data_IF_790882376987
#
_entry.id   IF_790882376987
#
_cell.length_a   1.000
_cell.length_b   1.000
_cell.length_c   1.000
_cell.angle_alpha   90.00
_cell.angle_beta   90.00
_cell.angle_gamma   90.00
#
_symmetry.space_group_name_H-M   'P 1'
#
loop_
_entity.id
_entity.type
_entity.pdbx_description
1 polymer ?
#
# COMPACT_ATOMS: atom_id res chain seq x y z
N UNK A 1 -40.12 42.78 9.07
CA UNK A 1 -41.11 42.49 7.95
C UNK A 1 -39.91 41.19 7.26
N UNK A 2 -38.52 42.07 6.72
CA UNK A 2 -38.12 41.84 6.11
C UNK A 2 -37.01 40.60 6.31
N UNK A 3 -36.93 41.10 7.53
CA UNK A 3 -35.71 39.26 8.63
C UNK A 3 -36.38 38.44 8.92
N UNK A 4 -38.10 38.76 9.32
CA UNK A 4 -39.43 37.44 9.88
C UNK A 4 -39.14 36.61 8.40
N UNK A 5 -39.73 37.65 7.33
CA UNK A 5 -39.71 36.48 5.98
C UNK A 5 -38.58 35.75 5.59
N UNK A 6 -37.35 36.26 5.57
CA UNK A 6 -36.19 35.55 5.96
C UNK A 6 -35.75 34.46 6.57
N UNK A 7 -35.91 34.54 7.68
CA UNK A 7 -36.45 33.71 9.38
C UNK A 7 -37.51 32.53 8.34
N UNK A 8 -38.34 32.75 7.89
CA UNK A 8 -39.65 32.01 7.58
C UNK A 8 -39.02 31.34 6.11
N UNK A 9 -38.31 31.56 5.63
CA UNK A 9 -38.23 30.98 4.47
C UNK A 9 -37.04 30.28 4.59
N UNK A 10 -35.98 30.51 5.80
CA UNK A 10 -35.06 29.26 5.78
C UNK A 10 -35.98 28.20 6.80
N UNK A 11 -36.89 28.30 7.75
CA UNK A 11 -37.15 27.44 8.14
C UNK A 11 -37.56 26.46 7.11
N UNK A 12 -38.23 26.85 6.00
CA UNK A 12 -38.69 26.34 5.01
C UNK A 12 -38.11 25.39 4.47
N UNK A 13 -37.19 25.91 4.46
CA UNK A 13 -35.92 25.43 3.41
C UNK A 13 -35.26 24.04 4.32
N UNK A 14 -35.13 24.13 5.34
CA UNK A 14 -34.34 23.25 6.27
C UNK A 14 -35.40 21.86 6.21
N UNK A 15 -36.72 22.31 6.35
CA UNK A 15 -37.25 20.66 5.97
C UNK A 15 -36.85 20.16 4.42
N UNK A 16 -36.30 20.75 3.66
CA UNK A 16 -36.52 20.11 2.21
C UNK A 16 -35.30 19.52 1.97
N UNK A 17 -35.52 18.32 0.87
CA UNK A 17 -34.44 17.30 0.93
C UNK A 17 -32.98 17.91 -0.09
N UNK A 18 -33.60 19.10 -0.61
CA UNK A 18 -32.12 19.89 -0.89
C UNK A 18 -31.11 20.33 -0.12
N UNK A 19 -31.85 20.73 1.17
CA UNK A 19 -31.06 21.12 2.92
C UNK A 19 -30.06 20.25 2.82
N UNK A 20 -30.90 19.06 2.87
CA UNK A 20 -30.20 17.71 3.31
C UNK A 20 -29.05 17.66 2.91
N UNK A 21 -29.37 17.37 1.41
CA UNK A 21 -28.16 16.78 0.19
C UNK A 21 -27.33 18.16 0.05
N UNK A 22 -27.17 19.68 0.71
CA UNK A 22 -26.45 20.70 0.76
C UNK A 22 -25.59 21.34 2.30
N UNK A 23 -25.99 20.65 3.29
CA UNK A 23 -25.66 20.15 4.71
C UNK A 23 -24.78 18.83 4.62
N UNK A 24 -25.19 17.95 3.35
CA UNK A 24 -23.40 17.18 3.21
C UNK A 24 -22.87 17.30 2.40
N UNK A 25 -22.98 18.35 1.45
CA UNK A 25 -21.68 18.88 0.34
C UNK A 25 -21.03 19.97 1.72
N UNK A 26 -21.04 20.13 2.57
CA UNK A 26 -20.44 20.56 3.60
C UNK A 26 -19.52 19.94 4.33
N UNK A 27 -19.14 18.53 3.92
CA UNK A 27 -18.24 17.56 4.54
C UNK A 27 -17.35 17.79 3.55
N UNK A 28 -16.08 17.96 3.99
CA UNK A 28 -14.88 18.04 3.09
C UNK A 28 -13.62 16.86 3.52
N UNK A 29 -13.69 15.79 2.94
CA UNK A 29 -13.03 14.90 3.25
C UNK A 29 -10.90 14.90 3.01
N UNK A 30 -10.37 14.99 3.44
CA UNK A 30 -8.95 14.50 2.74
C UNK A 30 -8.95 13.88 1.36
N UNK A 31 -7.95 14.19 0.40
CA UNK A 31 -7.53 13.53 -0.91
C UNK A 31 -6.99 11.65 -0.04
N UNK A 32 -7.65 11.18 -0.95
CA UNK A 32 -7.24 9.73 -0.67
C UNK A 32 -5.64 9.42 -1.15
N UNK A 33 -4.30 8.75 -0.41
CA UNK A 33 -3.56 8.88 -0.62
C UNK A 33 -3.18 7.37 -0.38
N UNK A 34 -2.68 6.62 -1.20
CA UNK A 34 -2.05 5.36 -1.73
C UNK A 34 -0.39 5.16 -1.91
N UNK A 35 0.42 4.75 -0.93
CA UNK A 35 1.37 4.97 -1.38
C UNK A 35 2.08 3.82 -3.05
N UNK A 36 2.86 4.71 -3.40
CA UNK A 36 3.73 3.74 -4.64
C UNK A 36 4.28 2.72 -3.81
N UNK A 37 4.32 1.23 -4.68
CA UNK A 37 5.20 0.61 -4.26
C UNK A 37 6.96 0.77 -4.34
N UNK A 38 7.39 0.20 -2.76
CA UNK A 38 8.47 0.28 -2.94
C UNK A 38 9.57 -1.07 -2.56
N UNK A 39 10.72 -0.80 -1.99
CA UNK A 39 11.43 -1.78 -1.75
C UNK A 39 10.86 -2.38 -0.52
N UNK A 40 10.41 -1.81 0.57
CA UNK A 40 9.58 -2.43 1.41
C UNK A 40 8.28 -2.79 1.32
N UNK A 41 7.97 -4.36 1.05
CA UNK A 41 7.09 -5.07 1.09
C UNK A 41 5.63 -4.16 1.64
N UNK A 42 5.66 -3.91 2.65
CA UNK A 42 4.64 -3.19 3.18
C UNK A 42 3.64 -1.97 2.75
N UNK A 43 4.75 -1.69 1.94
CA UNK A 43 4.16 -0.41 0.94
C UNK A 43 2.94 -0.78 0.05
N UNK A 44 3.25 -2.09 -0.79
CA UNK A 44 2.24 -2.48 -0.92
C UNK A 44 0.96 -3.04 -0.63
N UNK A 45 -0.21 -2.13 -1.25
CA UNK A 45 -1.71 -2.64 -0.84
C UNK A 45 -1.91 -4.72 -1.24
N UNK A 46 -2.07 -5.29 -0.03
CA UNK A 46 -2.02 -6.35 -0.37
C UNK A 46 -3.57 -6.83 0.02
N UNK A 47 -4.19 -7.05 -1.22
CA UNK A 47 -5.87 -7.20 -0.65
C UNK A 47 -6.70 -8.68 -0.39
N UNK A 48 -5.26 -9.57 -0.13
CA UNK A 48 -5.62 -10.82 -0.18
C UNK A 48 -5.03 -10.97 1.32
N UNK A 49 -4.19 -10.47 1.69
CA UNK A 49 -4.30 -10.64 3.37
C UNK A 49 -5.08 -9.11 4.24
N UNK A 50 -5.61 -8.26 3.31
CA UNK A 50 -6.06 -7.50 4.20
C UNK A 50 -7.52 -8.02 4.10
N UNK A 51 -8.29 -9.17 3.33
CA UNK A 51 -9.75 -9.40 3.38
C UNK A 51 -9.48 -10.63 4.23
N UNK A 52 -7.99 -11.12 4.35
CA UNK A 52 -8.17 -12.83 5.09
C UNK A 52 -8.26 -12.76 6.43
N UNK A 53 -7.31 -11.16 6.89
CA UNK A 53 -7.15 -11.07 8.50
C UNK A 53 -8.65 -10.10 8.90
N UNK A 54 -8.72 -9.34 8.56
CA UNK A 54 -10.00 -8.57 8.89
C UNK A 54 -11.39 -9.58 9.44
N UNK A 55 -11.50 -9.67 10.72
CA UNK A 55 -12.17 -10.18 11.42
C UNK A 55 -13.56 -9.63 11.55
N UNK A 56 -14.34 -9.51 10.11
CA UNK A 56 -15.75 -9.15 10.29
C UNK A 56 -17.10 -9.87 10.74
N UNK A 57 -17.50 -9.27 11.86
CA UNK A 57 -18.82 -9.89 12.34
C UNK A 57 -19.65 -10.80 11.67
N UNK A 58 -20.24 -12.30 12.73
CA UNK A 58 -20.34 -13.27 12.15
C UNK A 58 -21.95 -12.68 11.25
N UNK A 59 -22.68 -11.88 11.62
CA UNK A 59 -23.72 -11.71 10.54
C UNK A 59 -23.46 -11.08 8.89
N UNK A 60 -21.82 -10.68 9.06
CA UNK A 60 -21.56 -9.84 7.39
C UNK A 60 -20.59 -10.49 6.63
N UNK A 61 -21.20 -12.34 6.80
CA UNK A 61 -20.55 -13.57 6.01
C UNK A 61 -20.90 -13.21 4.39
N UNK A 62 -21.30 -12.38 3.90
CA UNK A 62 -21.72 -12.20 2.53
C UNK A 62 -20.74 -11.39 1.86
N UNK A 63 -20.46 -10.29 3.08
CA UNK A 63 -19.22 -9.31 2.76
C UNK A 63 -17.50 -9.92 2.93
N UNK A 64 -17.73 -10.50 3.32
CA UNK A 64 -16.46 -11.29 4.22
C UNK A 64 -16.22 -12.40 3.09
N UNK A 65 -17.27 -13.09 2.42
CA UNK A 65 -17.21 -13.79 1.52
C UNK A 65 -17.08 -13.13 0.01
N UNK A 66 -17.47 -12.56 -0.47
CA UNK A 66 -17.09 -10.95 -1.43
C UNK A 66 -15.93 -10.79 -1.77
N UNK A 67 -15.37 -10.51 -0.15
CA UNK A 67 -14.06 -9.24 -0.52
C UNK A 67 -12.80 -10.68 -0.51
N UNK A 68 -13.26 -12.16 0.40
CA UNK A 68 -11.83 -13.13 0.04
C UNK A 68 -12.17 -13.79 -1.25
N UNK A 69 -13.54 -13.62 -2.09
CA UNK A 69 -13.68 -13.94 -3.31
C UNK A 69 -13.34 -13.00 -4.58
N UNK A 70 -12.91 -11.99 -3.87
CA UNK A 70 -12.70 -10.62 -4.71
C UNK A 70 -11.08 -10.75 -5.53
N UNK A 71 -10.54 -11.88 -4.36
CA UNK A 71 -9.21 -12.20 -5.10
C UNK A 71 -8.88 -13.64 -5.17
N UNK A 72 -8.23 -14.13 -6.26
CA UNK A 72 -7.84 -15.21 -6.90
C UNK A 72 -6.57 -15.61 -6.32
N UNK A 73 -6.29 -16.72 -6.00
CA UNK A 73 -4.58 -17.05 -6.49
C UNK A 73 -4.16 -18.53 -6.55
N UNK A 74 -2.70 -18.19 -7.40
CA UNK A 74 -2.52 -19.43 -8.50
C UNK A 74 -1.29 -19.78 -7.86
N UNK A 75 -0.24 -20.99 -7.66
CA UNK A 75 0.90 -21.31 -7.04
C UNK A 75 1.68 -22.13 -8.33
N UNK A 76 2.74 -21.72 -8.37
CA UNK A 76 3.11 -22.28 -9.60
C UNK A 76 4.56 -22.54 -9.26
N UNK A 77 5.47 -23.67 -9.75
CA UNK A 77 6.79 -24.03 -8.94
C UNK A 77 7.53 -23.34 -10.51
N UNK A 78 8.55 -22.83 -10.58
CA UNK A 78 10.01 -21.99 -11.94
C UNK A 78 11.05 -22.34 -11.31
N UNK A 79 11.32 -23.76 -11.86
CA UNK A 79 12.99 -24.04 -11.67
C UNK A 79 13.87 -23.32 -12.01
N UNK A 80 13.96 -22.06 -13.15
CA UNK A 80 14.81 -20.97 -13.05
C UNK A 80 14.06 -19.55 -13.22
N UNK A 81 13.91 -19.14 -11.64
CA UNK A 81 13.32 -18.07 -11.94
C UNK A 81 14.88 -17.24 -11.41
N UNK A 82 14.25 -16.28 -11.97
CA UNK A 82 15.24 -14.94 -12.25
C UNK A 82 15.15 -13.55 -11.14
N UNK A 83 16.05 -14.06 -10.27
CA UNK A 83 16.15 -13.13 -8.90
C UNK A 83 16.10 -11.84 -9.28
N UNK A 84 16.61 -11.24 -10.08
CA UNK A 84 16.12 -9.86 -10.86
C UNK A 84 14.77 -9.26 -11.22
N UNK A 85 13.95 -10.09 -10.84
CA UNK A 85 12.61 -9.80 -10.87
C UNK A 85 11.76 -9.68 -9.28
N UNK A 86 11.95 -9.59 -8.52
CA UNK A 86 12.36 -9.44 -7.10
C UNK A 86 12.56 -7.98 -7.06
N UNK A 87 11.39 -7.54 -6.35
CA UNK A 87 11.38 -5.89 -6.28
C UNK A 87 11.23 -5.32 -5.03
N UNK A 88 10.69 -6.35 -4.22
CA UNK A 88 10.51 -6.05 -2.44
C UNK A 88 10.49 -6.77 -1.87
N UNK A 89 10.70 -6.56 -0.67
CA UNK A 89 11.51 -8.03 0.19
C UNK A 89 10.38 -7.69 1.37
N UNK A 90 9.67 -8.63 2.17
CA UNK A 90 9.46 -8.60 3.77
C UNK A 90 9.56 -8.99 4.86
N UNK A 91 9.51 -9.00 6.17
CA UNK A 91 10.30 -9.05 7.21
C UNK A 91 11.78 -8.66 7.39
N UNK A 92 12.29 -8.08 6.72
CA UNK A 92 13.65 -7.65 7.01
C UNK A 92 13.65 -6.46 8.00
N UNK A 93 14.25 -6.87 8.63
CA UNK A 93 14.81 -6.41 10.18
C UNK A 93 15.42 -4.87 9.84
N UNK A 94 15.60 -4.50 8.99
CA UNK A 94 16.08 -3.38 8.55
C UNK A 94 15.19 -2.08 7.85
N UNK A 95 14.02 -2.70 7.68
CA UNK A 95 12.93 -1.80 7.69
C UNK A 95 12.25 -1.17 8.63
N UNK A 96 12.38 0.27 8.84
CA UNK A 96 12.07 1.36 9.94
C UNK A 96 12.84 1.62 11.02
N UNK A 97 14.27 1.26 10.65
CA UNK A 97 15.10 1.63 11.46
C UNK A 97 15.99 3.05 10.85
N UNK A 98 15.79 3.90 12.02
CA UNK A 98 15.62 5.17 11.90
C UNK A 98 17.23 6.35 11.71
N UNK A 99 18.23 5.35 11.47
CA UNK A 99 19.39 5.76 11.26
C UNK A 99 20.10 5.78 10.40
N UNK A 100 19.80 4.42 9.62
CA UNK A 100 20.50 3.55 8.35
C UNK A 100 19.45 3.59 7.02
N UNK A 101 19.99 3.83 5.91
CA UNK A 101 19.57 3.92 4.71
C UNK A 101 18.14 2.55 4.34
N UNK A 102 16.79 3.11 4.53
CA UNK A 102 15.56 2.04 4.29
C UNK A 102 15.28 1.59 3.19
N UNK A 103 15.17 0.67 2.41
CA UNK A 103 14.02 0.15 1.33
C UNK A 103 13.31 0.73 1.17
N UNK A 104 12.45 0.90 1.93
CA UNK A 104 11.06 2.09 2.25
C UNK A 104 11.27 3.07 1.10
N UNK A 105 12.50 3.85 1.30
CA UNK A 105 12.63 5.11 0.31
C UNK A 105 12.86 4.87 -0.96
N UNK A 106 13.25 3.40 -1.71
CA UNK A 106 13.97 3.07 -2.73
C UNK A 106 12.54 2.36 -4.05
N UNK A 107 12.30 2.94 -4.60
CA UNK A 107 11.28 2.10 -5.60
C UNK A 107 11.29 0.66 -5.90
N UNK A 108 12.34 0.24 -5.66
CA UNK A 108 12.83 -1.59 -5.55
C UNK A 108 14.08 -1.67 -4.74
N UNK A 109 14.11 -2.97 -4.37
CA UNK A 109 15.62 -3.65 -4.05
C UNK A 109 16.80 -3.27 -4.65
N UNK A 110 16.90 -3.13 -5.73
CA UNK A 110 18.43 -2.94 -6.71
C UNK A 110 18.30 -1.56 -6.75
N UNK A 111 17.62 -0.53 -6.85
CA UNK A 111 17.73 0.92 -6.37
C UNK A 111 18.34 1.22 -4.87
N UNK A 112 17.43 0.28 -4.01
CA UNK A 112 18.11 0.30 -2.75
C UNK A 112 19.25 -0.10 -2.82
N UNK A 113 19.79 -1.38 -3.33
CA UNK A 113 21.22 -1.72 -3.43
C UNK A 113 21.85 -1.10 -3.54
N UNK A 114 22.24 -0.26 -4.76
CA UNK A 114 22.76 0.88 -5.05
C UNK A 114 23.18 1.53 -4.62
N UNK A 115 21.86 2.19 -3.46
CA UNK A 115 22.26 3.12 -2.96
C UNK A 115 22.64 2.80 -1.31
N UNK A 116 23.11 1.74 -1.08
CA UNK A 116 23.66 0.86 0.32
C UNK A 116 25.15 1.49 0.59
N UNK A 117 25.31 1.50 1.58
CA UNK A 117 26.88 2.08 1.76
C UNK A 117 27.71 0.84 1.87
N UNK A 118 28.60 0.63 0.83
CA UNK A 118 30.26 -0.25 1.12
C UNK A 118 31.03 -0.31 2.40
N UNK A 119 30.33 -1.32 3.41
CA UNK A 119 31.12 -1.62 4.16
C UNK A 119 32.10 -3.10 4.25
N UNK A 120 33.19 -2.96 5.31
CA UNK A 120 33.69 -4.64 5.57
C UNK A 120 33.22 -5.79 4.83
N UNK A 121 31.89 -5.57 5.37
CA UNK A 121 31.20 -7.09 5.01
C UNK A 121 30.09 -6.70 3.98
N UNK A 122 29.63 -5.61 3.36
CA UNK A 122 28.73 -5.35 2.34
C UNK A 122 29.11 -4.56 0.97
N UNK A 123 29.61 -4.85 -0.29
CA UNK A 123 30.00 -4.24 -1.22
C UNK A 123 29.37 -4.96 -1.97
N UNK A 124 28.85 -3.92 -3.24
CA UNK A 124 28.58 -4.29 -4.89
C UNK A 124 29.09 -4.13 -5.55
N UNK A 125 30.73 -3.90 -5.74
CA UNK A 125 31.58 -3.72 -6.66
C UNK A 125 32.03 -4.50 -8.02
N UNK A 126 32.43 -5.54 -7.14
CA UNK A 126 33.19 -6.39 -8.63
C UNK A 126 32.52 -7.73 -8.01
N UNK A 127 33.52 -8.51 -8.91
CA UNK A 127 32.88 -10.43 -9.02
C UNK A 127 33.04 -11.32 -7.94
N UNK A 128 34.28 -10.08 -6.62
CA UNK A 128 34.41 -10.76 -5.53
C UNK A 128 32.92 -10.62 -4.27
N UNK A 129 32.85 -9.11 -4.60
CA UNK A 129 31.87 -9.05 -3.81
C UNK A 129 30.08 -9.69 -4.23
N UNK A 130 29.98 -9.72 -5.35
CA UNK A 130 29.10 -11.23 -5.92
C UNK A 130 29.04 -11.97 -5.33
N UNK A 131 30.06 -12.93 -5.36
CA UNK A 131 30.06 -14.38 -4.93
C UNK A 131 29.74 -13.96 -2.98
N UNK A 132 30.40 -13.15 -2.91
CA UNK A 132 29.95 -12.98 -1.40
C UNK A 132 28.48 -12.50 -0.82
N UNK A 133 28.30 -11.59 -1.83
CA UNK A 133 26.87 -11.34 -1.71
C UNK A 133 25.56 -12.77 -1.66
N UNK A 134 25.86 -13.05 -2.85
CA UNK A 134 25.07 -14.82 -3.27
C UNK A 134 26.00 -15.77 -1.92
N UNK A 135 26.75 -15.99 -1.56
CA UNK A 135 26.66 -16.87 -0.26
C UNK A 135 26.41 -16.42 0.63
N UNK A 136 26.33 -15.04 1.68
CA UNK A 136 25.18 -14.64 2.59
C UNK A 136 23.84 -15.10 2.45
N UNK A 137 23.20 -14.22 1.40
CA UNK A 137 21.90 -14.34 1.09
C UNK A 137 21.62 -16.13 1.06
N UNK A 138 22.55 -16.91 0.29
CA UNK A 138 22.16 -18.54 0.70
C UNK A 138 22.46 -19.01 2.40
N UNK A 139 23.05 -18.78 2.76
CA UNK A 139 23.40 -18.83 4.30
C UNK A 139 22.26 -18.63 5.21
N UNK A 140 21.53 -17.31 4.53
CA UNK A 140 20.80 -17.29 5.50
C UNK A 140 18.98 -16.32 5.22
N UNK A 141 18.75 -15.94 4.42
CA UNK A 141 17.08 -15.87 4.10
C UNK A 141 17.12 -16.84 2.62
N UNK A 142 17.69 -16.99 2.02
CA UNK A 142 17.39 -18.07 0.98
C UNK A 142 18.29 -18.90 0.51
N UNK A 143 18.24 -19.74 1.55
CA UNK A 143 18.93 -21.44 1.64
C UNK A 143 18.83 -22.05 -0.05
N UNK A 144 19.94 -22.42 -0.33
CA UNK A 144 20.21 -23.14 -1.50
C UNK A 144 18.96 -24.64 -1.43
N UNK A 145 18.71 -25.16 -0.85
CA UNK A 145 17.78 -26.10 -0.68
C UNK A 145 16.70 -25.96 -0.42
N UNK A 146 16.05 -24.56 -0.49
CA UNK A 146 14.41 -24.54 -0.68
C UNK A 146 14.25 -23.43 -1.76
N UNK A 147 13.11 -23.74 -2.29
CA UNK A 147 12.84 -22.72 -3.26
C UNK A 147 12.35 -21.38 -2.53
N UNK A 148 12.48 -20.27 -3.52
CA UNK A 148 12.32 -18.90 -3.08
C UNK A 148 10.73 -18.92 -3.48
N UNK A 149 10.05 -17.91 -1.95
CA UNK A 149 8.90 -18.16 -1.69
C UNK A 149 8.23 -16.28 -2.11
N UNK A 150 7.58 -16.72 -3.48
CA UNK A 150 6.94 -15.39 -4.07
C UNK A 150 5.64 -15.35 -4.51
N UNK A 151 5.46 -13.95 -3.62
CA UNK A 151 4.23 -13.24 -4.21
C UNK A 151 4.48 -12.64 -5.35
N UNK A 152 2.98 -13.24 -5.96
CA UNK A 152 3.43 -12.00 -7.38
C UNK A 152 1.60 -10.98 -7.44
N UNK A 153 1.99 -9.90 -7.06
CA UNK A 153 0.70 -8.63 -7.22
C UNK A 153 0.37 -8.79 -8.84
N UNK A 154 -0.18 -9.13 -9.06
CA UNK A 154 -0.53 -8.56 -10.46
C UNK A 154 -1.62 -7.02 -10.54
N UNK A 155 -2.25 -6.87 -10.14
CA UNK A 155 -2.80 -5.68 -9.71
C UNK A 155 -1.74 -4.23 -9.95
N UNK A 156 -0.39 -4.55 -9.34
CA UNK A 156 0.48 -3.61 -9.50
C UNK A 156 2.04 -4.17 -10.19
N UNK A 157 2.19 -4.84 -10.84
CA UNK A 157 2.69 -6.05 -11.27
C UNK A 157 3.83 -6.04 -10.45
N UNK A 158 4.09 -6.55 -9.26
CA UNK A 158 4.89 -6.50 -7.95
C UNK A 158 4.94 -8.09 -7.34
N UNK A 159 6.44 -7.78 -8.12
CA UNK A 159 7.34 -9.68 -7.31
C UNK A 159 7.95 -9.42 -5.69
N UNK A 160 7.48 -9.38 -4.68
CA UNK A 160 7.68 -9.75 -3.50
C UNK A 160 7.98 -11.44 -3.29
N UNK A 161 9.63 -11.10 -2.07
CA UNK A 161 10.00 -11.99 -1.29
C UNK A 161 9.78 -12.07 -0.60
N UNK A 162 9.23 -12.87 0.55
CA UNK A 162 9.88 -12.99 2.03
C UNK A 162 11.15 -13.48 2.48
N UNK A 163 11.36 -12.72 3.11
CA UNK A 163 12.79 -12.37 3.47
C UNK A 163 12.86 -12.57 4.86
N UNK A 164 13.58 -13.75 5.58
CA UNK A 164 14.02 -13.85 7.12
C UNK A 164 15.58 -13.20 7.45
N UNK A 165 16.44 -12.89 6.64
CA UNK A 165 17.84 -12.81 6.61
C UNK A 165 18.55 -12.30 5.46
N UNK A 166 19.17 -11.16 5.83
CA UNK A 166 20.48 -11.02 4.28
C UNK A 166 19.60 -9.82 3.43
N UNK A 167 18.84 -9.37 3.76
CA UNK A 167 18.28 -8.11 2.77
C UNK A 167 18.71 -7.18 2.25
N UNK A 168 19.93 -6.68 2.85
CA UNK A 168 21.22 -5.80 2.40
C UNK A 168 21.96 -6.73 1.34
N UNK A 169 22.56 -7.75 1.63
CA UNK A 169 23.11 -8.32 0.37
C UNK A 169 22.17 -9.01 -0.83
N UNK A 170 21.00 -9.20 -0.46
CA UNK A 170 19.68 -9.65 -1.46
C UNK A 170 19.49 -8.29 -2.40
N UNK A 171 19.73 -6.86 -1.85
CA UNK A 171 19.35 -5.88 -2.88
C UNK A 171 21.12 -5.38 -3.41
N UNK A 172 22.36 -5.69 -2.42
CA UNK A 172 23.40 -5.38 -3.29
C UNK A 172 23.29 -6.46 -4.82
N UNK A 173 23.02 -7.90 -4.79
CA UNK A 173 23.26 -9.01 -5.42
C UNK A 173 22.44 -8.28 -6.67
N UNK A 174 21.04 -8.18 -6.63
CA UNK A 174 20.33 -7.21 -7.40
C UNK A 174 20.82 -6.33 -8.25
N UNK A 175 21.41 -5.03 -7.32
CA UNK A 175 21.65 -4.26 -7.69
C UNK A 175 22.84 -4.97 -8.66
N UNK A 176 23.74 -5.40 -8.32
CA UNK A 176 24.47 -5.90 -9.74
C UNK A 176 24.33 -6.49 -10.97
N UNK A 177 22.99 -7.60 -10.23
CA UNK A 177 22.35 -7.85 -11.63
C UNK A 177 22.01 -6.92 -12.66
N UNK A 178 21.45 -5.67 -12.11
CA UNK A 178 21.02 -4.52 -12.93
C UNK A 178 21.89 -3.73 -13.48
N UNK A 179 22.81 -3.62 -12.89
CA UNK A 179 23.51 -2.20 -13.52
C UNK A 179 25.15 -3.43 -13.81
N UNK A 180 25.40 -4.46 -13.38
CA UNK A 180 26.48 -4.92 -13.96
C UNK A 180 26.25 -6.59 -14.79
N UNK A 181 25.22 -6.48 -14.91
CA UNK A 181 24.73 -7.74 -15.67
C UNK A 181 25.11 -9.24 -15.54
N UNK A 182 24.76 -9.15 -14.01
CA UNK A 182 25.01 -10.33 -13.25
C UNK A 182 23.81 -11.61 -13.02
N UNK A 183 24.13 -12.44 -13.01
CA UNK A 183 23.06 -13.42 -13.51
C UNK A 183 22.83 -14.29 -12.43
N UNK A 184 21.55 -14.29 -11.64
CA UNK A 184 21.36 -15.47 -10.32
C UNK A 184 19.94 -16.13 -10.63
N UNK A 185 20.22 -17.93 -10.88
CA UNK A 185 18.58 -18.30 -11.28
C UNK A 185 18.40 -18.98 -9.80
N UNK A 186 17.07 -19.17 -9.67
CA UNK A 186 17.19 -20.21 -8.41
C UNK A 186 15.70 -20.95 -8.76
N UNK A 187 15.30 -21.86 -8.31
CA UNK A 187 13.82 -22.67 -8.15
C UNK A 187 13.22 -21.39 -7.04
N UNK A 188 12.13 -21.44 -7.53
CA UNK A 188 10.96 -20.61 -6.84
C UNK A 188 9.43 -21.07 -6.85
N UNK A 189 8.87 -21.14 -5.82
CA UNK A 189 7.30 -21.15 -5.59
C UNK A 189 6.68 -20.01 -5.58
N UNK A 190 5.90 -19.44 -6.67
CA UNK A 190 5.56 -18.35 -7.17
C UNK A 190 3.90 -18.46 -7.25
N UNK A 191 3.38 -17.65 -5.96
CA UNK A 191 2.01 -17.49 -5.62
C UNK A 191 1.63 -15.80 -6.62
N UNK A 192 0.66 -16.30 -7.27
CA UNK A 192 0.22 -15.11 -8.40
C UNK A 192 -0.76 -14.38 -7.48
N UNK A 193 -1.09 -13.11 -7.13
CA UNK A 193 -2.55 -12.93 -6.85
C UNK A 193 -3.08 -11.88 -7.64
N UNK A 194 -4.22 -12.00 -8.45
CA UNK A 194 -5.28 -11.49 -9.14
C UNK A 194 -6.62 -10.74 -8.63
N UNK A 195 -6.86 -9.41 -8.51
CA UNK A 195 -8.45 -9.20 -8.75
C UNK A 195 -9.59 -9.47 -9.61
N UNK A 196 -10.48 -10.20 -8.74
CA UNK A 196 -11.82 -10.29 -9.39
C UNK A 196 -12.80 -9.04 -9.21
N UNK A 197 -12.86 -8.25 -9.64
CA UNK A 197 -13.86 -7.44 -8.76
C UNK A 197 -15.45 -7.11 -9.39
N UNK A 198 -15.53 -8.89 -9.94
CA UNK A 198 -17.28 -8.99 -10.31
C UNK A 198 -17.64 -9.47 -8.83
N UNK A 199 -17.01 -9.75 -8.05
CA UNK A 199 -17.82 -10.64 -6.58
C UNK A 199 -17.59 -8.69 -5.76
N UNK A 200 -17.20 -8.07 -5.96
CA UNK A 200 -17.57 -6.71 -5.54
C UNK A 200 -18.49 -6.00 -6.09
N UNK A 201 -18.67 -6.00 -7.31
CA UNK A 201 -20.20 -5.69 -7.90
C UNK A 201 -21.35 -6.06 -7.79
N UNK A 202 -21.16 -7.73 -7.63
CA UNK A 202 -22.50 -8.42 -7.23
C UNK A 202 -22.86 -8.11 -5.18
N UNK A 203 -21.82 -7.66 -4.29
CA UNK A 203 -22.23 -7.05 -3.54
C UNK A 203 -23.25 -5.64 -3.26
N UNK A 204 -22.42 -4.78 -4.29
CA UNK A 204 -22.96 -3.44 -4.43
C UNK A 204 -24.45 -3.24 -5.35
N UNK A 205 -24.39 -4.43 -6.36
CA UNK A 205 -26.47 -5.20 -6.17
C UNK A 205 -26.66 -5.03 -5.30
N UNK A 206 -26.44 -6.05 -4.40
CA UNK A 206 -27.21 -6.57 -3.61
C UNK A 206 -27.10 -5.78 -2.20
N UNK A 207 -27.20 -4.51 -2.15
CA UNK A 207 -27.77 -3.18 -1.44
C UNK A 207 -26.52 -2.30 -0.65
N UNK A 208 -25.25 -3.17 -0.84
CA UNK A 208 -24.07 -1.99 -0.56
C UNK A 208 -23.29 -0.85 -1.11
N UNK A 209 -22.95 -0.16 -0.23
CA UNK A 209 -21.99 1.13 -0.97
C UNK A 209 -20.54 0.74 -0.61
N UNK A 210 -19.41 0.59 -1.11
CA UNK A 210 -18.31 0.04 -0.93
C UNK A 210 -17.03 0.78 -1.35
N UNK A 211 -16.76 1.48 -0.73
CA UNK A 211 -15.33 2.71 -1.17
C UNK A 211 -14.31 2.95 0.08
N UNK A 212 -13.26 3.15 -0.87
CA UNK A 212 -12.23 3.77 -0.18
C UNK A 212 -12.12 5.67 0.54
N UNK A 213 -11.82 5.73 1.82
CA UNK A 213 -12.11 7.34 1.80
C UNK A 213 -10.60 7.61 2.61
N UNK A 214 -9.82 8.61 2.89
CA UNK A 214 -9.18 9.04 3.91
C UNK A 214 -9.38 8.89 5.30
N UNK A 215 -8.51 8.68 5.99
CA UNK A 215 -9.06 8.36 7.85
C UNK A 215 -9.89 9.77 8.53
N UNK A 216 -9.24 11.16 7.61
CA UNK A 216 -10.03 12.24 8.14
C UNK A 216 -10.36 13.08 7.48
N UNK A 217 -11.22 13.89 7.58
CA UNK A 217 -11.57 15.46 7.06
C UNK A 217 -12.16 16.19 8.08
N UNK A 218 -13.12 17.19 7.67
CA UNK A 218 -13.37 18.12 8.45
C UNK A 218 -15.69 17.92 8.02
N UNK A 219 -16.14 18.36 9.09
CA UNK A 219 -17.88 18.85 8.74
C UNK A 219 -17.95 19.82 10.04
N UNK A 220 -18.32 20.63 9.43
CA UNK A 220 -19.08 22.15 10.51
C UNK A 220 -19.69 22.21 11.43
N UNK A 221 -20.71 21.28 11.04
CA UNK A 221 -22.09 20.53 11.63
C UNK A 221 -21.17 19.88 12.48
N UNK A 222 -20.35 19.13 12.74
CA UNK A 222 -20.15 18.43 14.43
C UNK A 222 -18.83 18.96 14.71
N UNK A 223 -17.89 19.62 14.19
CA UNK A 223 -16.68 20.52 14.63
C UNK A 223 -15.88 21.15 13.54
N UNK A 224 -15.23 22.31 14.05
CA UNK A 224 -14.58 22.95 13.47
C UNK A 224 -13.34 22.45 13.33
N UNK A 225 -12.91 21.92 14.08
CA UNK A 225 -11.93 21.09 13.86
C UNK A 225 -11.91 19.36 12.62
N UNK A 226 -10.47 19.24 13.13
CA UNK A 226 -10.30 17.69 12.08
C UNK A 226 -10.74 16.60 13.05
N UNK A 227 -11.68 15.74 11.63
CA UNK A 227 -12.51 14.52 12.83
C UNK A 227 -12.01 13.13 12.13
N UNK A 228 -12.44 12.05 12.60
CA UNK A 228 -11.59 11.18 11.41
C UNK A 228 -13.44 10.88 11.05
N UNK A 229 -12.99 10.27 9.92
CA UNK A 229 -13.90 10.50 9.10
C UNK A 229 -15.59 9.49 9.76
N UNK A 230 -14.80 7.86 9.89
CA UNK A 230 -15.70 7.34 10.70
C UNK A 230 -16.62 8.39 11.77
N UNK A 231 -16.23 8.94 12.15
CA UNK A 231 -17.31 9.99 13.36
C UNK A 231 -18.02 10.55 12.44
N UNK A 232 -17.56 11.39 11.14
CA UNK A 232 -18.47 12.11 10.12
C UNK A 232 -19.62 11.31 9.18
N UNK A 233 -18.70 10.15 8.65
CA UNK A 233 -20.05 8.90 8.74
C UNK A 233 -20.99 8.22 9.96
N UNK A 234 -20.64 8.10 10.65
CA UNK A 234 -21.13 8.05 11.71
C UNK A 234 -22.43 8.92 12.51
N UNK A 235 -22.17 9.74 12.58
CA UNK A 235 -23.15 11.03 13.05
C UNK A 235 -24.19 11.79 11.58
N UNK A 236 -23.66 11.58 10.51
CA UNK A 236 -24.32 12.34 9.64
C UNK A 236 -24.84 11.52 7.93
N UNK A 237 -24.24 10.27 8.21
CA UNK A 237 -24.38 8.93 7.36
C UNK A 237 -25.18 7.92 7.52
N UNK A 238 -24.47 7.64 8.41
CA UNK A 238 -25.35 5.85 8.75
C UNK A 238 -24.86 4.94 10.57
N UNK A 239 -26.25 4.94 10.83
CA UNK A 239 -25.24 4.27 12.39
C UNK A 239 -24.80 2.94 12.30
N UNK A 240 -24.64 2.08 11.32
CA UNK A 240 -23.92 0.96 11.15
C UNK A 240 -23.17 1.07 10.00
N UNK A 241 -21.73 0.37 9.86
CA UNK A 241 -21.18 0.74 9.39
C UNK A 241 -19.81 -0.12 9.38
N UNK A 242 -18.43 -0.57 8.24
CA UNK A 242 -17.34 -1.46 8.94
C UNK A 242 -16.48 -0.40 7.93
N UNK A 243 -15.36 -0.27 8.74
CA UNK A 243 -14.18 0.40 8.05
C UNK A 243 -12.74 -1.00 8.31
N UNK A 244 -12.47 -1.10 6.70
CA UNK A 244 -10.88 -1.97 7.20
C UNK A 244 -9.91 -1.10 6.67
N UNK A 245 -9.15 -0.80 7.74
CA UNK A 245 -7.85 0.32 7.48
C UNK A 245 -6.74 -0.38 6.21
N UNK A 246 -6.40 0.26 5.66
CA UNK A 246 -5.08 -0.30 4.31
C UNK A 246 -3.76 0.00 5.34
N UNK A 247 -3.74 0.09 6.39
CA UNK A 247 -2.50 0.07 7.37
C UNK A 247 -1.27 0.71 6.54
N UNK A 248 -0.31 -0.06 6.54
CA UNK A 248 0.99 0.57 5.90
C UNK A 248 1.19 1.42 4.90
N UNK A 249 0.16 0.83 3.82
CA UNK A 249 -0.39 1.28 2.46
C UNK A 249 -0.15 3.06 2.31
N UNK A 250 -0.83 3.50 3.33
CA UNK A 250 -1.39 4.51 3.43
C UNK A 250 -0.71 5.55 4.32
N UNK A 251 -0.73 6.99 4.13
CA UNK A 251 0.36 7.82 4.73
C UNK A 251 -1.14 8.87 5.78
N UNK A 252 -2.02 8.59 5.01
CA UNK A 252 -2.98 9.48 5.86
C UNK A 252 -4.41 8.73 6.53
N UNK A 253 -4.53 7.33 6.82
CA UNK A 253 -5.22 6.49 7.24
C UNK A 253 -6.20 6.23 6.46
N UNK A 254 -5.79 6.09 4.93
CA UNK A 254 -7.08 5.46 4.11
C UNK A 254 -7.68 4.61 4.57
N UNK A 255 -9.13 4.06 4.36
CA UNK A 255 -9.76 3.18 4.50
C UNK A 255 -10.61 2.52 3.74
N UNK A 256 -11.25 1.38 3.39
CA UNK A 256 -12.38 1.22 2.85
C UNK A 256 -13.57 1.11 3.97
N UNK A 257 -14.56 1.80 3.27
CA UNK A 257 -16.01 1.70 3.96
C UNK A 257 -17.39 0.84 3.28
N UNK A 258 -17.78 0.51 4.24
CA UNK A 258 -18.86 -0.71 3.62
C UNK A 258 -20.23 -0.31 4.40
N UNK A 259 -21.03 0.07 3.32
CA UNK A 259 -22.69 0.56 4.09
C UNK A 259 -23.61 -0.20 3.65
N UNK A 260 -24.57 -0.52 4.37
CA UNK A 260 -25.78 -1.35 3.64
C UNK A 260 -26.61 0.01 3.11
N UNK A 261 -27.87 0.00 2.36
CA UNK A 261 -28.65 1.01 1.75
C UNK A 261 -29.36 0.80 2.86
N UNK A 262 -29.90 0.18 3.37
CA UNK A 262 -30.61 -0.21 4.80
C UNK A 262 -30.63 1.14 5.95
N UNK A 263 -28.97 1.10 6.10
CA UNK A 263 -28.62 1.46 7.60
C UNK A 263 -28.08 2.96 7.28
N UNK A 264 -28.42 3.81 6.03
CA UNK A 264 -28.67 5.11 5.62
C UNK A 264 -29.76 5.69 7.06
N UNK A 265 -28.96 7.05 7.83
CA UNK A 265 -29.90 7.67 8.52
C UNK A 265 -30.82 8.82 7.60
N UNK A 266 -30.73 8.68 6.21
CA UNK A 266 -30.57 9.53 5.22
C UNK A 266 -31.24 8.97 4.32
N UNK A 267 -32.23 9.08 3.31
CA UNK A 267 -33.55 8.85 1.81
C UNK A 267 -32.03 8.55 1.24
N UNK A 268 -32.21 7.53 0.66
CA UNK A 268 -31.14 6.74 -0.44
C UNK A 268 -30.80 7.54 -1.91
N UNK A 269 -32.07 8.37 -1.81
CA UNK A 269 -31.90 9.82 -2.93
C UNK A 269 -30.75 10.40 -2.92
N UNK A 270 -30.84 11.00 -1.73
CA UNK A 270 -30.23 12.28 -1.42
C UNK A 270 -28.78 11.83 -1.18
N UNK A 271 -28.30 10.14 -0.53
CA UNK A 271 -26.75 10.17 -0.05
C UNK A 271 -26.59 9.83 -1.59
N UNK A 272 -26.94 8.73 -2.24
CA UNK A 272 -26.83 8.76 -3.84
C UNK A 272 -26.22 9.82 -4.24
N UNK A 273 -26.83 11.02 -4.94
CA UNK A 273 -26.81 12.17 -5.29
C UNK A 273 -24.92 12.48 -4.46
N UNK A 274 -25.06 12.77 -3.13
CA UNK A 274 -23.77 13.19 -2.61
C UNK A 274 -22.80 12.07 -3.20
N UNK A 275 -23.03 11.26 -3.01
CA UNK A 275 -22.07 9.91 -2.84
C UNK A 275 -21.19 9.84 -4.45
N UNK A 276 -22.40 10.06 -5.66
CA UNK A 276 -22.11 10.76 -7.11
C UNK A 276 -21.00 11.89 -7.40
N UNK A 277 -21.51 12.54 -6.80
CA UNK A 277 -20.53 13.96 -6.11
C UNK A 277 -19.35 13.90 -5.92
N UNK A 278 -19.07 13.05 -4.62
CA UNK A 278 -17.90 13.00 -4.39
C UNK A 278 -16.67 12.25 -4.83
N UNK A 279 -17.31 10.82 -5.51
CA UNK A 279 -16.39 10.27 -6.53
C UNK A 279 -16.12 10.89 -7.69
N UNK A 280 -16.84 11.86 -8.55
CA UNK A 280 -16.49 13.01 -9.10
C UNK A 280 -15.59 13.46 -8.59
N UNK A 281 -15.66 14.09 -7.51
CA UNK A 281 -14.25 15.15 -6.84
C UNK A 281 -13.12 14.11 -6.50
N UNK A 282 -13.14 12.60 -6.64
CA UNK A 282 -11.87 12.36 -6.20
C UNK A 282 -11.55 11.92 -4.42
N UNK A 283 -12.50 12.65 -3.65
CA UNK A 283 -12.88 12.28 -2.48
C UNK A 283 -13.29 10.68 -1.73
N UNK A 284 -14.27 10.16 -3.03
CA UNK A 284 -14.00 9.06 -2.59
C UNK A 284 -13.54 7.98 -3.99
N UNK A 285 -13.56 6.85 -3.48
CA UNK A 285 -13.03 5.85 -4.95
C UNK A 285 -13.69 4.62 -4.85
N UNK A 286 -14.70 4.35 -5.50
CA UNK A 286 -15.16 3.12 -5.65
C UNK A 286 -14.18 1.47 -5.16
N UNK A 287 -14.47 0.86 -4.27
CA UNK A 287 -13.46 -0.25 -4.28
C UNK A 287 -13.63 -1.11 -5.55
N UNK A 288 -14.43 -1.39 -6.60
CA UNK A 288 -14.26 -2.26 -7.53
C UNK A 288 -13.38 -1.35 -8.40
N UNK A 289 -13.24 -0.10 -8.79
CA UNK A 289 -12.21 0.50 -9.17
C UNK A 289 -11.28 0.82 -8.74
N UNK A 290 -10.83 0.87 -7.56
CA UNK A 290 -9.74 0.53 -6.40
C UNK A 290 -8.94 -0.65 -7.11
N UNK A 291 -9.56 -1.97 -7.10
CA UNK A 291 -8.82 -3.36 -7.31
C UNK A 291 -9.21 -3.69 -8.58
N UNK A 292 -9.93 -2.69 -9.97
CA UNK A 292 -9.42 -3.22 -11.24
C UNK A 292 -8.30 -2.40 -11.68
N UNK A 293 -7.96 -1.35 -11.14
CA UNK A 293 -6.14 -0.66 -11.21
C UNK A 293 -6.04 0.03 -10.37
N UNK A 294 -5.59 -0.57 -9.11
CA UNK A 294 -5.05 -0.58 -7.85
C UNK A 294 -3.80 0.57 -8.36
N UNK A 295 -3.19 -0.08 -8.98
CA UNK A 295 -1.66 0.93 -9.91
C UNK A 295 -1.93 2.65 -9.74
N UNK A 296 -3.00 2.67 -10.57
CA UNK A 296 -3.76 3.92 -10.84
C UNK A 296 -3.86 4.78 -10.00
N UNK A 297 -3.78 4.94 -8.39
CA UNK A 297 -4.47 5.00 -7.19
C UNK A 297 -3.23 5.43 -6.13
N UNK A 298 -1.67 4.60 -6.47
CA UNK A 298 -0.25 4.22 -5.94
C UNK A 298 0.00 5.09 -6.37
N UNK A 299 -0.13 6.63 -6.13
CA UNK A 299 0.97 7.71 -6.43
C UNK A 299 1.88 8.15 -5.84
N UNK A 300 1.60 8.21 -4.17
CA UNK A 300 1.81 9.20 -3.16
C UNK A 300 3.32 8.51 -3.05
N UNK A 301 4.52 9.15 -3.42
CA UNK A 301 5.60 8.98 -2.21
C UNK A 301 5.66 8.57 -0.90
N UNK A 302 6.46 7.23 -0.99
CA UNK A 302 7.04 7.25 0.66
C UNK A 302 7.63 8.34 1.25
N UNK A 303 7.25 8.94 2.67
CA UNK A 303 7.88 9.66 3.24
C UNK A 303 8.24 9.40 4.58
N UNK A 304 9.34 9.74 4.76
CA UNK A 304 9.95 8.88 6.30
C UNK A 304 10.31 9.98 6.92
N UNK A 305 9.89 10.19 8.15
CA UNK A 305 9.81 11.88 9.11
C UNK A 305 11.85 11.22 9.56
N UNK A 306 12.78 11.62 9.75
CA UNK A 306 13.90 11.59 9.87
C UNK A 306 14.38 12.71 11.04
N UNK A 307 14.83 12.29 12.03
CA UNK A 307 15.55 13.12 12.93
C UNK A 307 16.85 13.11 12.72
N UNK A 308 17.69 12.01 12.16
CA UNK A 308 19.32 11.91 11.89
C UNK A 308 19.52 10.99 10.85
N UNK A 309 19.88 11.00 10.00
CA UNK A 309 20.41 9.91 9.00
C UNK A 309 22.27 9.65 9.03
N UNK A 310 22.44 8.38 8.92
CA UNK A 310 24.48 8.42 8.73
C UNK A 310 24.08 8.05 7.43
N UNK A 311 24.89 8.79 6.35
CA UNK A 311 24.94 9.28 5.42
C UNK A 311 26.32 8.72 4.44
N UNK A 312 26.87 7.19 5.48
CA UNK A 312 27.96 6.57 5.10
C UNK A 312 29.16 6.91 4.16
N UNK A 313 29.20 6.43 2.92
CA UNK A 313 30.84 6.82 2.04
C UNK A 313 29.47 6.59 0.72
N UNK A 314 29.20 7.57 0.18
CA UNK A 314 27.81 7.27 -1.26
C UNK A 314 28.40 7.18 -2.35
N UNK A 315 29.68 7.24 -2.58
CA UNK A 315 30.51 7.17 -3.85
C UNK A 315 31.17 6.28 -3.99
N UNK A 316 31.20 5.06 -2.45
CA UNK A 316 31.89 4.18 -2.63
C UNK A 316 33.39 4.28 -2.40
N UNK A 317 34.06 5.61 -2.35
CA UNK A 317 35.29 6.18 -2.27
C UNK A 317 35.96 5.45 -1.70
N UNK A 318 35.81 5.29 -0.66
CA UNK A 318 37.19 4.37 0.36
C UNK A 318 37.00 2.62 0.13
N UNK A 319 35.78 2.39 -0.14
CA UNK A 319 35.98 0.76 -0.84
C UNK A 319 36.63 0.70 -2.02
N UNK A 320 36.36 1.26 -3.34
CA UNK A 320 37.56 1.50 -4.55
C UNK A 320 38.60 1.67 -4.07
N UNK A 321 39.50 2.58 -3.26
CA UNK A 321 40.27 2.76 -2.40
C UNK A 321 41.21 1.29 -1.95
N UNK A 322 40.34 0.80 -1.47
CA UNK A 322 41.09 -0.18 -0.67
C UNK A 322 41.13 -1.63 -1.66
N UNK A 323 40.39 -1.50 -2.79
CA UNK A 323 40.67 -2.55 -4.03
C UNK A 323 41.55 -2.18 -4.72
N UNK A 324 42.21 -1.06 -5.08
CA UNK A 324 43.10 -0.67 -5.93
C UNK A 324 44.00 -0.89 -4.78
N UNK A 325 44.31 -0.65 -3.90
CA UNK A 325 45.42 -0.98 -2.73
C UNK A 325 45.99 -2.57 -3.10
N UNK A 326 44.57 -3.18 -2.79
CA UNK A 326 44.89 -4.78 -2.69
C UNK A 326 45.40 -5.44 -4.04
N UNK A 327 44.98 -4.48 -5.14
CA UNK A 327 45.45 -5.00 -6.52
C UNK A 327 46.75 -4.63 -6.94
N UNK A 328 47.52 -3.47 -5.67
CA UNK A 328 49.21 -3.02 -6.07
C UNK A 328 49.76 -4.06 -5.01
N UNK A 329 49.24 -4.78 -4.35
CA UNK A 329 49.85 -5.53 -3.37
C UNK A 329 50.34 -7.53 -3.41
N UNK A 330 49.21 -7.50 -4.92
CA UNK A 330 49.23 -9.45 -5.42
C UNK A 330 50.18 -9.42 -6.01
N UNK A 331 50.78 -8.48 -6.42
CA UNK A 331 52.46 -8.56 -7.49
C UNK A 331 53.58 -8.91 -6.40
#
# INVERSE_FOLDING_TARGET
MLEEIKRFLNQCYQQTDQWKLDQLHQIHFDDIKLYTPTANGNTIIKWNELFAENNMEHHQKEVKYALVNSVSKKTSLIANFDFSKIQSLTNSSSFGQSDHINGSWFKDIAEWGYAMYSGSELSNIDEHDWENNISHIEQQGFTKNKPLDISHYKWCNRYECYNSGGSHHAAAASSQMRYQQFQYYRNAEVTEYATNPECINELEQQGFYLFLIAGFGSAHKISHKKLRCEQIIGDLISDRFYSIPLHYSTPNETQIMIIRKEDLKIKARIFEKWYHAQLKMGNLVRLQEAMEDTSKYCTTAYVHQFKWLKLGDPFNTNDLKVKEMKKHTSD
#
